data_IF_470828517345
#
_entry.id   IF_470828517345
#
_cell.length_a   1.000
_cell.length_b   1.000
_cell.length_c   1.000
_cell.angle_alpha   90.00
_cell.angle_beta   90.00
_cell.angle_gamma   90.00
#
_symmetry.space_group_name_H-M   'P 1'
#
loop_
_entity.id
_entity.type
_entity.pdbx_description
1 polymer ?
#
# COMPACT_ATOMS: atom_id res chain seq x y z
N UNK A 1 -0.03 10.29 -27.97
CA UNK A 1 0.13 8.93 -27.26
C UNK A 1 -1.59 7.74 -27.27
N UNK A 2 -1.44 7.18 -28.18
CA UNK A 2 -3.57 6.42 -28.84
C UNK A 2 -3.40 5.62 -27.41
N UNK A 3 -5.16 5.66 -27.35
CA UNK A 3 -5.30 4.66 -25.56
C UNK A 3 -4.79 3.15 -26.04
N UNK A 4 -5.23 2.75 -27.75
CA UNK A 4 -4.90 1.45 -28.17
C UNK A 4 -3.34 0.89 -27.59
N UNK A 5 -2.42 1.96 -27.76
CA UNK A 5 -0.62 1.75 -27.17
C UNK A 5 -0.73 1.53 -26.22
N UNK A 6 -1.22 2.33 -25.00
CA UNK A 6 -1.45 2.41 -23.96
C UNK A 6 -1.91 0.69 -23.14
N UNK A 7 -2.76 0.53 -23.70
CA UNK A 7 -3.25 -1.10 -23.33
C UNK A 7 -2.88 -2.13 -23.44
N UNK A 8 -2.08 -1.60 -24.84
CA UNK A 8 -1.16 -3.04 -25.15
C UNK A 8 0.02 -2.54 -24.09
N UNK A 9 0.71 -1.90 -24.24
CA UNK A 9 2.13 -1.99 -23.08
C UNK A 9 1.07 -2.64 -21.63
N UNK A 10 0.36 -1.90 -21.13
CA UNK A 10 -0.25 -2.03 -20.07
C UNK A 10 -0.56 -3.89 -19.55
N UNK A 11 -1.23 -4.32 -20.86
CA UNK A 11 -1.57 -5.52 -20.99
C UNK A 11 -0.44 -6.50 -20.94
N UNK A 12 0.76 -6.36 -21.34
CA UNK A 12 2.13 -6.88 -21.77
C UNK A 12 2.78 -6.95 -20.38
N UNK A 13 2.96 -6.10 -19.83
CA UNK A 13 3.69 -5.73 -18.49
C UNK A 13 3.01 -6.84 -17.76
N UNK A 14 1.83 -6.54 -17.52
CA UNK A 14 0.74 -7.39 -16.16
C UNK A 14 1.10 -9.08 -16.80
N UNK A 15 0.96 -9.51 -18.10
CA UNK A 15 0.98 -10.90 -18.26
C UNK A 15 3.12 -10.98 -18.02
N UNK A 16 4.05 -10.07 -18.50
CA UNK A 16 4.98 -10.56 -17.89
C UNK A 16 4.84 -10.84 -16.07
N UNK A 17 4.66 -9.73 -15.61
CA UNK A 17 4.41 -10.28 -14.38
C UNK A 17 3.95 -11.33 -13.65
N UNK A 18 2.80 -11.85 -14.47
CA UNK A 18 1.98 -12.70 -14.10
C UNK A 18 3.02 -13.99 -14.05
N UNK A 19 3.70 -14.55 -15.13
CA UNK A 19 4.65 -15.35 -16.29
C UNK A 19 5.42 -15.26 -14.81
N UNK A 20 5.91 -14.51 -14.66
CA UNK A 20 7.28 -14.28 -13.98
C UNK A 20 6.87 -15.25 -12.54
N UNK A 21 6.01 -14.19 -12.22
CA UNK A 21 5.61 -14.57 -10.59
C UNK A 21 5.39 -15.98 -10.36
N UNK A 22 4.57 -16.69 -11.53
CA UNK A 22 4.26 -18.21 -11.35
C UNK A 22 5.65 -18.92 -11.71
N UNK A 23 6.51 -18.95 -12.31
CA UNK A 23 7.92 -19.30 -12.69
C UNK A 23 8.42 -19.39 -11.53
N UNK A 24 8.73 -18.18 -10.92
CA UNK A 24 9.39 -17.86 -9.48
C UNK A 24 9.06 -19.01 -8.43
N UNK A 25 7.71 -19.15 -8.26
CA UNK A 25 6.54 -20.08 -7.32
C UNK A 25 6.82 -21.67 -7.97
N UNK A 26 7.28 -22.03 -9.06
CA UNK A 26 7.20 -23.29 -9.40
C UNK A 26 8.57 -23.64 -9.10
N UNK A 27 9.98 -22.71 -9.53
CA UNK A 27 11.32 -22.83 -9.32
C UNK A 27 11.78 -23.11 -7.47
N UNK A 28 11.00 -22.40 -7.06
CA UNK A 28 11.43 -22.19 -5.72
C UNK A 28 10.50 -23.27 -4.98
N UNK A 29 9.46 -23.69 -5.38
CA UNK A 29 8.89 -24.81 -4.85
C UNK A 29 9.65 -26.18 -5.45
N UNK A 30 9.94 -26.35 -6.57
CA UNK A 30 10.45 -27.72 -6.93
C UNK A 30 12.31 -27.75 -6.89
N UNK A 31 12.90 -27.03 -6.28
CA UNK A 31 14.21 -26.82 -5.19
C UNK A 31 14.54 -27.59 -4.32
N UNK A 32 14.96 -28.84 -4.13
CA UNK A 32 15.38 -29.24 -3.12
C UNK A 32 15.51 -28.52 -2.03
N UNK A 33 14.62 -29.03 -0.86
CA UNK A 33 14.51 -28.41 0.42
C UNK A 33 15.67 -27.73 1.01
N UNK A 34 16.02 -26.02 1.25
CA UNK A 34 17.45 -25.32 1.48
C UNK A 34 17.91 -25.89 2.57
N UNK A 35 18.84 -26.50 3.53
CA UNK A 35 19.49 -27.11 4.39
C UNK A 35 19.02 -26.14 6.03
N UNK A 36 19.36 -24.81 5.54
CA UNK A 36 19.19 -23.68 6.32
C UNK A 36 17.51 -23.76 7.11
N UNK A 37 16.07 -24.46 6.16
CA UNK A 37 14.81 -24.79 6.57
C UNK A 37 15.19 -25.95 7.37
N UNK A 38 15.74 -26.80 7.03
CA UNK A 38 15.79 -28.22 8.24
C UNK A 38 16.68 -27.72 9.30
N UNK A 39 17.76 -26.80 9.41
CA UNK A 39 18.20 -26.60 10.48
C UNK A 39 17.87 -25.69 11.48
N UNK A 40 16.54 -25.02 10.66
CA UNK A 40 16.05 -24.10 11.57
C UNK A 40 14.32 -24.93 12.47
N UNK A 41 13.91 -25.90 10.91
CA UNK A 41 13.00 -27.09 11.65
C UNK A 41 13.52 -27.67 12.43
N UNK A 42 14.60 -28.20 12.47
CA UNK A 42 15.35 -28.95 13.62
C UNK A 42 15.69 -28.24 15.16
N UNK A 43 15.62 -26.95 15.11
CA UNK A 43 15.75 -26.06 16.40
C UNK A 43 14.16 -26.40 17.16
N UNK A 44 13.39 -26.03 16.29
CA UNK A 44 11.88 -25.90 16.47
C UNK A 44 11.17 -27.11 17.07
N UNK A 45 11.69 -28.23 16.43
CA UNK A 45 10.90 -29.57 16.75
C UNK A 45 11.58 -30.48 18.24
N UNK A 46 12.91 -29.93 18.13
CA UNK A 46 13.49 -30.25 19.34
C UNK A 46 12.88 -30.66 20.79
N UNK A 47 12.00 -29.52 21.00
CA UNK A 47 10.89 -29.81 21.96
C UNK A 47 9.68 -30.71 21.82
N UNK A 48 9.92 -31.73 21.04
CA UNK A 48 8.93 -33.19 21.17
C UNK A 48 8.17 -33.72 20.08
N UNK A 49 9.04 -33.49 19.09
CA UNK A 49 8.39 -34.01 17.23
C UNK A 49 8.94 -35.02 16.86
N UNK A 50 8.33 -35.67 15.34
CA UNK A 50 8.77 -36.82 14.47
C UNK A 50 9.29 -36.42 13.68
N UNK A 51 10.94 -37.10 12.77
CA UNK A 51 11.05 -37.09 12.22
C UNK A 51 10.68 -36.44 11.06
N UNK A 52 8.84 -36.66 10.48
CA UNK A 52 8.35 -36.61 9.15
C UNK A 52 7.64 -34.99 9.75
N UNK A 53 7.82 -34.93 10.99
CA UNK A 53 7.24 -33.52 11.27
C UNK A 53 7.83 -32.45 10.91
N UNK A 54 9.39 -32.27 11.25
CA UNK A 54 10.53 -32.13 10.41
C UNK A 54 10.85 -31.68 9.40
N UNK A 55 10.32 -32.59 8.30
CA UNK A 55 10.36 -32.53 7.00
C UNK A 55 9.07 -31.52 6.51
N UNK A 56 8.01 -32.13 7.16
CA UNK A 56 6.80 -31.21 6.87
C UNK A 56 6.55 -30.00 7.03
N UNK A 57 7.29 -29.57 8.07
CA UNK A 57 7.87 -28.09 8.67
C UNK A 57 8.79 -27.17 7.75
N UNK A 58 9.69 -27.87 7.57
CA UNK A 58 10.96 -27.57 6.41
C UNK A 58 9.86 -27.41 4.66
N UNK A 59 9.44 -27.95 4.46
CA UNK A 59 8.78 -27.83 2.93
C UNK A 59 7.87 -26.77 3.29
N UNK A 60 6.81 -26.67 4.45
CA UNK A 60 6.26 -25.80 4.61
C UNK A 60 6.85 -24.01 4.34
N UNK A 61 7.92 -23.78 4.58
CA UNK A 61 8.93 -22.96 5.13
C UNK A 61 9.43 -22.44 3.57
N UNK A 62 9.73 -23.62 3.14
CA UNK A 62 9.94 -23.45 1.47
C UNK A 62 8.63 -22.60 0.60
N UNK A 63 7.61 -23.59 1.05
CA UNK A 63 6.37 -23.56 -0.13
C UNK A 63 5.42 -21.55 0.30
N UNK A 64 5.74 -21.47 1.71
CA UNK A 64 5.45 -20.18 1.97
C UNK A 64 6.72 -19.04 1.74
N UNK A 65 7.91 -19.25 1.66
CA UNK A 65 8.74 -18.39 0.69
C UNK A 65 8.36 -18.31 -0.76
N UNK A 66 7.73 -19.41 -1.15
CA UNK A 66 7.91 -19.31 -2.80
C UNK A 66 6.28 -18.28 -2.94
N UNK A 67 5.65 -18.45 -1.98
CA UNK A 67 4.33 -17.50 -1.93
C UNK A 67 4.79 -16.30 -2.08
N UNK A 68 5.66 -15.97 -1.26
CA UNK A 68 6.13 -14.60 -0.90
C UNK A 68 6.56 -14.09 -1.84
N UNK A 69 7.51 -15.14 -2.70
CA UNK A 69 8.29 -14.01 -3.88
C UNK A 69 7.74 -13.93 -5.10
N UNK A 70 6.39 -14.71 -5.26
CA UNK A 70 5.65 -14.67 -5.98
C UNK A 70 4.58 -13.49 -5.71
N UNK A 71 4.27 -12.71 -4.54
CA UNK A 71 3.55 -11.72 -4.31
C UNK A 71 4.75 -10.74 -4.17
N UNK A 72 5.44 -10.83 -4.27
CA UNK A 72 6.71 -9.41 -4.17
C UNK A 72 6.68 -9.50 -6.00
N UNK A 73 7.03 -10.29 -6.67
CA UNK A 73 6.59 -10.32 -8.28
C UNK A 73 5.22 -9.51 -8.46
N UNK A 74 4.29 -9.69 -7.98
CA UNK A 74 3.45 -9.36 -8.82
C UNK A 74 2.78 -8.17 -8.54
N UNK A 75 3.12 -7.54 -6.64
CA UNK A 75 3.24 -6.43 -6.23
C UNK A 75 4.22 -5.21 -7.26
N UNK A 76 5.47 -5.67 -7.66
CA UNK A 76 6.00 -4.56 -8.30
C UNK A 76 6.15 -4.86 -9.36
N UNK A 77 5.08 -5.54 -10.06
CA UNK A 77 4.83 -5.37 -11.81
C UNK A 77 3.27 -5.10 -11.97
N UNK A 78 2.70 -5.14 -10.34
CA UNK A 78 0.74 -4.52 -10.74
C UNK A 78 0.28 -6.14 -11.21
N UNK A 79 0.75 -7.22 -11.26
CA UNK A 79 0.41 -7.97 -12.73
C UNK A 79 -0.86 -8.23 -11.95
N UNK A 80 -1.50 -8.20 -11.12
CA UNK A 80 -3.29 -8.69 -10.33
C UNK A 80 -3.00 -7.52 -9.36
N UNK A 81 -4.32 -7.06 -9.16
CA UNK A 81 -4.90 -5.99 -7.84
C UNK A 81 -3.74 -5.94 -6.60
N UNK A 82 -3.24 -5.06 -6.36
CA UNK A 82 -2.53 -5.52 -4.48
C UNK A 82 -3.65 -6.12 -3.59
N UNK A 83 -5.16 -5.76 -3.56
CA UNK A 83 -5.82 -6.50 -2.61
C UNK A 83 -5.85 -7.79 -2.99
N UNK A 84 -6.22 -8.52 -4.01
CA UNK A 84 -6.01 -9.47 -4.58
C UNK A 84 -5.09 -10.62 -4.65
N UNK A 85 -3.96 -10.07 -5.01
CA UNK A 85 -2.31 -10.25 -4.45
C UNK A 85 -2.17 -10.77 -2.81
N UNK A 86 -2.82 -10.15 -2.49
CA UNK A 86 -2.48 -10.12 -0.78
C UNK A 86 -3.40 -11.43 -0.19
N UNK A 87 -4.61 -11.78 -0.97
CA UNK A 87 -5.44 -12.86 -0.54
C UNK A 87 -4.68 -14.18 -0.77
N UNK A 88 -3.71 -14.15 -1.54
CA UNK A 88 -3.07 -15.25 -2.43
C UNK A 88 -2.47 -16.64 -1.32
N UNK A 89 -2.47 -16.07 0.21
CA UNK A 89 -2.00 -17.11 1.52
C UNK A 89 -3.44 -17.64 1.90
N UNK A 90 -4.38 -16.52 1.79
CA UNK A 90 -5.33 -17.84 2.43
C UNK A 90 -5.88 -18.69 1.48
N UNK A 91 -5.29 -18.50 0.04
CA UNK A 91 -5.78 -19.59 -0.95
C UNK A 91 -4.68 -20.79 -0.96
N UNK A 92 -3.49 -20.64 -1.10
CA UNK A 92 -2.50 -21.30 -1.31
C UNK A 92 -2.23 -22.23 -0.15
N UNK A 93 -2.22 -21.74 1.11
CA UNK A 93 -1.86 -22.57 2.27
C UNK A 93 -2.87 -23.39 2.80
N UNK A 94 -4.01 -22.92 2.44
CA UNK A 94 -4.88 -24.52 2.49
C UNK A 94 -5.16 -25.22 1.75
N UNK A 95 -4.91 -24.72 0.76
CA UNK A 95 -4.63 -25.60 -0.91
C UNK A 95 -3.89 -26.34 -0.58
N UNK A 96 -2.10 -26.06 -0.09
CA UNK A 96 -1.27 -26.94 -0.15
C UNK A 96 -1.11 -27.95 1.08
N UNK A 97 -2.35 -27.82 2.00
CA UNK A 97 -2.05 -28.18 3.09
C UNK A 97 -0.77 -27.95 3.93
N UNK A 98 -0.51 -26.78 4.24
CA UNK A 98 0.51 -26.33 4.88
C UNK A 98 0.54 -26.80 6.34
N UNK A 99 1.71 -26.94 7.16
CA UNK A 99 1.81 -27.02 8.72
C UNK A 99 2.23 -25.90 9.38
N UNK A 100 1.94 -25.37 10.30
CA UNK A 100 2.68 -24.55 11.32
C UNK A 100 2.76 -25.15 12.16
N UNK A 101 4.44 -24.52 13.18
CA UNK A 101 4.44 -25.02 14.57
C UNK A 101 4.21 -23.88 15.50
N UNK A 102 3.01 -24.46 16.49
CA UNK A 102 2.59 -23.62 17.15
C UNK A 102 2.01 -24.31 18.76
N UNK A 103 2.30 -23.88 19.98
CA UNK A 103 1.93 -24.42 21.31
C UNK A 103 2.67 -25.84 21.51
N UNK A 104 3.81 -26.16 20.79
CA UNK A 104 4.49 -27.30 20.73
C UNK A 104 4.16 -28.59 19.79
N UNK A 105 3.06 -28.08 19.00
CA UNK A 105 1.98 -29.18 17.86
C UNK A 105 2.15 -28.68 16.72
N UNK A 106 2.20 -29.58 15.74
CA UNK A 106 1.88 -29.33 14.09
C UNK A 106 0.37 -28.48 14.43
N UNK A 107 0.15 -27.77 13.80
CA UNK A 107 -1.22 -26.77 13.50
C UNK A 107 -1.40 -26.62 12.17
N UNK A 108 -2.30 -26.96 11.26
CA UNK A 108 -2.57 -26.97 10.09
C UNK A 108 -3.13 -25.79 9.64
N UNK A 109 -2.85 -25.03 8.24
CA UNK A 109 -3.57 -24.09 8.15
C UNK A 109 -4.63 -23.83 7.15
N UNK A 110 -5.91 -24.19 7.84
CA UNK A 110 -6.94 -24.31 7.89
C UNK A 110 -7.68 -22.77 7.23
N UNK A 111 -8.40 -22.37 6.19
CA UNK A 111 -9.05 -21.33 5.99
C UNK A 111 -9.68 -20.34 6.88
N UNK A 112 -10.11 -21.41 8.19
CA UNK A 112 -10.40 -20.26 9.35
C UNK A 112 -9.47 -19.92 10.17
N UNK A 113 -8.22 -20.20 10.00
CA UNK A 113 -6.87 -19.66 11.00
C UNK A 113 -6.25 -19.16 10.31
N UNK A 114 -6.41 -18.80 8.58
CA UNK A 114 -5.34 -17.90 7.78
C UNK A 114 -6.48 -17.17 7.64
N UNK A 115 -7.64 -16.98 6.77
CA UNK A 115 -8.73 -15.72 7.06
C UNK A 115 -8.63 -15.31 8.46
N UNK A 116 -8.48 -15.13 9.69
CA UNK A 116 -8.55 -14.78 10.88
C UNK A 116 -8.04 -13.70 11.53
N UNK A 117 -6.28 -13.51 10.53
CA UNK A 117 -5.69 -12.74 10.60
C UNK A 117 -6.12 -11.83 9.37
N UNK A 118 -6.83 -11.69 8.60
CA UNK A 118 -7.18 -10.60 7.85
C UNK A 118 -8.58 -10.10 8.55
N UNK A 119 -9.04 -10.39 10.17
CA UNK A 119 -9.79 -9.66 10.75
C UNK A 119 -9.07 -8.89 11.92
N UNK A 120 -7.95 -8.68 11.61
CA UNK A 120 -7.00 -7.96 13.14
C UNK A 120 -8.36 -6.79 13.30
N UNK A 121 -7.70 -6.59 14.77
CA UNK A 121 -9.03 -4.87 15.07
C UNK A 121 -8.67 -3.78 14.23
N UNK A 122 -7.01 -3.62 14.15
CA UNK A 122 -6.55 -2.84 13.26
C UNK A 122 -6.94 -2.37 11.76
N UNK A 123 -7.33 -3.00 11.48
CA UNK A 123 -8.03 -3.62 10.28
C UNK A 123 -9.29 -2.35 9.98
N UNK A 124 -10.53 -3.23 11.10
CA UNK A 124 -11.59 -2.85 11.64
C UNK A 124 -11.38 -0.89 11.80
N UNK A 125 -10.30 -0.54 12.62
CA UNK A 125 -10.00 0.76 12.76
C UNK A 125 -9.83 1.64 11.61
N UNK A 126 -8.70 1.19 10.48
CA UNK A 126 -9.11 1.73 9.19
C UNK A 126 -10.14 1.85 8.33
N UNK A 127 -10.57 1.12 8.63
CA UNK A 127 -11.84 1.04 7.72
C UNK A 127 -12.64 1.91 8.45
N UNK A 128 -12.77 2.09 9.71
CA UNK A 128 -13.49 3.60 10.53
C UNK A 128 -13.04 4.56 10.07
N UNK A 129 -11.48 4.88 9.71
CA UNK A 129 -11.21 5.96 9.67
C UNK A 129 -11.61 6.20 8.23
N UNK A 130 -11.37 5.55 7.14
CA UNK A 130 -11.62 5.59 5.78
C UNK A 130 -13.34 6.27 5.43
N UNK A 131 -14.21 5.44 6.53
CA UNK A 131 -15.71 5.91 6.07
C UNK A 131 -16.23 7.55 6.77
N UNK A 132 -15.26 7.76 7.81
CA UNK A 132 -15.35 9.26 8.42
C UNK A 132 -14.66 10.03 7.51
N UNK A 133 -13.56 9.68 7.20
CA UNK A 133 -12.70 10.85 6.17
C UNK A 133 -13.69 10.58 4.50
N UNK A 134 -14.56 9.41 4.56
CA UNK A 134 -15.48 9.73 3.12
C UNK A 134 -16.45 10.67 3.40
N UNK A 135 -17.03 10.50 4.48
CA UNK A 135 -18.11 11.38 5.22
C UNK A 135 -17.94 12.82 4.85
N UNK A 136 -16.54 12.86 5.53
CA UNK A 136 -16.18 14.16 5.56
C UNK A 136 -15.58 14.97 4.06
N UNK A 137 -15.41 14.30 3.25
CA UNK A 137 -15.37 14.52 1.88
C UNK A 137 -16.61 14.87 1.01
N UNK A 138 -17.55 13.35 1.35
CA UNK A 138 -19.19 13.98 0.84
C UNK A 138 -19.33 15.04 1.46
N UNK A 139 -19.68 15.38 2.66
CA UNK A 139 -20.15 16.70 3.22
C UNK A 139 -19.46 17.69 2.66
N UNK A 140 -18.46 17.90 1.96
CA UNK A 140 -17.26 19.21 1.52
C UNK A 140 -16.69 19.94 2.68
N UNK A 141 -16.69 19.18 3.57
CA UNK A 141 -15.80 19.66 4.80
C UNK A 141 -14.40 19.95 4.87
N UNK A 142 -13.71 19.41 4.05
CA UNK A 142 -12.29 19.20 3.54
C UNK A 142 -12.32 20.65 2.76
N UNK A 143 -13.24 20.83 1.57
CA UNK A 143 -13.04 22.26 0.67
C UNK A 143 -13.45 23.11 2.13
N UNK A 144 -14.45 23.29 2.67
CA UNK A 144 -14.42 24.42 4.03
C UNK A 144 -13.00 24.79 4.03
N UNK A 145 -12.47 23.63 5.22
CA UNK A 145 -11.75 24.08 6.22
C UNK A 145 -10.50 24.31 5.12
N UNK A 146 -10.12 24.35 3.60
CA UNK A 146 -9.23 24.34 2.68
C UNK A 146 -9.44 25.97 2.66
N UNK A 147 -10.57 26.21 2.37
CA UNK A 147 -10.36 27.79 1.73
C UNK A 147 -10.38 28.55 2.72
N UNK A 148 -11.25 28.12 4.33
CA UNK A 148 -11.31 28.79 5.65
C UNK A 148 -10.06 29.22 5.68
N UNK A 149 -8.58 28.25 5.99
CA UNK A 149 -7.20 28.15 6.39
C UNK A 149 -6.64 28.81 4.71
N UNK A 150 -7.09 29.35 3.54
CA UNK A 150 -6.58 30.32 2.99
C UNK A 150 -6.99 31.62 3.05
N UNK A 151 -8.42 31.72 3.55
CA UNK A 151 -8.80 33.79 3.48
C UNK A 151 -8.79 33.77 4.83
N UNK A 152 -7.96 32.92 5.68
CA UNK A 152 -7.61 33.50 6.90
C UNK A 152 -6.53 34.81 7.22
N UNK A 153 -6.21 35.07 6.28
CA UNK A 153 -4.63 36.36 6.25
C UNK A 153 -4.42 36.50 5.05
N UNK A 154 -3.38 37.87 5.03
CA UNK A 154 -3.24 38.72 3.70
C UNK A 154 -2.15 38.31 3.02
N UNK A 155 -2.58 36.61 2.90
CA UNK A 155 -1.50 35.78 2.34
C UNK A 155 -1.02 35.72 0.30
N UNK A 156 -2.53 36.59 0.13
CA UNK A 156 -1.97 36.70 -1.26
C UNK A 156 -1.12 37.44 -1.81
N UNK A 157 -0.52 38.76 -0.72
CA UNK A 157 0.53 39.74 -1.02
C UNK A 157 1.67 38.99 -1.64
N UNK A 158 2.12 37.58 -1.87
CA UNK A 158 3.10 37.04 -1.73
C UNK A 158 3.28 35.98 -2.35
N UNK A 159 3.69 35.20 -3.63
CA UNK A 159 3.52 34.52 -4.32
C UNK A 159 4.61 33.20 -3.15
N UNK A 160 5.69 33.50 -2.60
CA UNK A 160 6.00 32.49 -2.16
C UNK A 160 5.66 32.15 -0.54
N UNK A 161 4.57 33.22 0.08
CA UNK A 161 3.61 32.71 1.19
C UNK A 161 2.57 31.81 0.92
N UNK A 162 1.90 31.99 -0.63
CA UNK A 162 0.71 31.37 -1.24
C UNK A 162 1.27 29.96 -1.43
N UNK A 163 2.63 29.77 -1.87
CA UNK A 163 3.35 28.37 -1.74
C UNK A 163 3.44 27.67 -0.54
N UNK A 164 3.61 28.54 0.71
CA UNK A 164 4.03 27.97 1.78
C UNK A 164 2.80 27.70 2.69
N UNK A 165 1.39 28.27 2.45
CA UNK A 165 -0.03 28.27 3.12
C UNK A 165 -0.57 27.26 1.82
N UNK A 166 -0.68 26.51 0.76
CA UNK A 166 -0.71 25.53 0.29
C UNK A 166 0.22 24.37 0.59
N UNK A 167 0.90 24.48 0.73
CA UNK A 167 1.46 23.01 1.86
C UNK A 167 1.69 23.22 2.54
N UNK A 168 1.46 23.82 3.20
CA UNK A 168 0.81 24.03 4.52
C UNK A 168 -0.72 23.26 5.11
N UNK A 169 -1.37 24.04 4.21
CA UNK A 169 -3.45 23.37 4.36
C UNK A 169 -3.12 21.77 3.69
N UNK A 170 -2.20 21.72 2.73
CA UNK A 170 -1.93 20.41 2.06
C UNK A 170 -1.74 18.87 2.96
N UNK A 171 -0.66 19.60 4.02
CA UNK A 171 -0.03 18.71 5.00
C UNK A 171 -0.78 18.36 6.00
N UNK A 172 -1.73 19.26 6.73
CA UNK A 172 -2.31 19.47 7.34
C UNK A 172 -3.84 18.37 6.93
N UNK A 173 -4.60 18.60 6.10
CA UNK A 173 -5.29 17.83 5.58
C UNK A 173 -4.99 16.78 5.02
N UNK A 174 -3.71 16.11 4.78
CA UNK A 174 -3.50 14.83 4.31
C UNK A 174 -3.35 14.01 5.65
N UNK A 175 -3.01 14.62 7.35
CA UNK A 175 -2.70 13.90 8.17
C UNK A 175 -4.00 13.18 8.28
N UNK A 176 -5.31 13.71 7.90
CA UNK A 176 -6.82 13.13 7.90
C UNK A 176 -7.17 12.24 7.42
N UNK A 177 -6.48 12.91 5.69
CA UNK A 177 -7.42 12.18 4.48
C UNK A 177 -6.20 12.00 3.55
N UNK A 178 -6.64 10.15 3.17
CA UNK A 178 -5.91 10.10 2.03
C UNK A 178 -5.18 10.81 0.89
N UNK A 179 -3.63 10.89 0.65
CA UNK A 179 -2.51 11.42 0.08
C UNK A 179 -3.24 11.92 -1.39
N UNK A 180 -4.03 10.65 -2.10
CA UNK A 180 -4.03 10.81 -3.46
C UNK A 180 -5.46 11.73 -3.43
N UNK A 181 -6.47 11.94 -2.36
CA UNK A 181 -7.62 12.45 -2.47
C UNK A 181 -7.33 14.26 -1.81
N UNK A 182 -6.26 14.20 -0.92
CA UNK A 182 -5.81 15.65 -0.61
C UNK A 182 -5.23 16.64 -1.94
N UNK A 183 -4.75 15.58 -2.81
CA UNK A 183 -4.31 16.23 -3.67
C UNK A 183 -5.10 16.39 -4.86
N UNK A 184 -6.20 15.82 -5.20
CA UNK A 184 -7.12 15.65 -5.69
C UNK A 184 -8.32 16.86 -5.49
N UNK A 185 -7.93 17.62 -4.44
CA UNK A 185 -8.89 18.46 -3.92
C UNK A 185 -7.93 19.91 -4.13
N UNK A 186 -6.46 19.59 -3.76
CA UNK A 186 -5.80 20.57 -3.89
C UNK A 186 -5.74 21.23 -5.56
N UNK A 187 -5.02 19.98 -5.94
CA UNK A 187 -4.72 20.75 -7.63
C UNK A 187 -5.85 21.67 -8.09
N UNK A 188 -7.15 21.66 -8.08
CA UNK A 188 -8.18 22.55 -8.87
C UNK A 188 -7.66 23.93 -8.25
N UNK A 189 -7.78 24.20 -6.55
CA UNK A 189 -7.61 25.33 -5.88
C UNK A 189 -6.00 26.09 -6.44
N UNK A 190 -5.33 25.09 -6.29
CA UNK A 190 -3.62 25.82 -6.73
C UNK A 190 -4.18 26.55 -8.89
N UNK A 191 -4.98 25.54 -9.65
CA UNK A 191 -5.01 26.11 -10.81
C UNK A 191 -6.05 27.50 -10.53
N UNK A 192 -6.55 27.17 -10.04
CA UNK A 192 -7.64 28.64 -9.62
C UNK A 192 -6.88 30.26 -8.96
N UNK A 193 -5.89 29.51 -8.47
CA UNK A 193 -4.93 31.10 -8.00
C UNK A 193 -4.19 31.25 -8.88
N UNK A 194 -3.61 30.00 -9.64
CA UNK A 194 -2.52 30.67 -10.74
C UNK A 194 -3.26 31.15 -12.03
N UNK A 195 -4.62 31.16 -11.86
CA UNK A 195 -5.53 31.54 -13.35
C UNK A 195 -6.15 33.36 -12.75
N UNK A 196 -6.31 33.68 -11.16
CA UNK A 196 -6.46 34.62 -10.92
C UNK A 196 -5.46 35.33 -10.85
N UNK A 197 -3.97 34.97 -10.99
CA UNK A 197 -2.74 35.78 -11.11
C UNK A 197 -2.09 35.97 -12.36
N UNK A 198 -2.96 35.79 -13.60
CA UNK A 198 -2.64 35.55 -14.70
C UNK A 198 -1.27 34.86 -14.75
N UNK A 199 -1.22 33.95 -14.17
CA UNK A 199 0.03 33.40 -14.53
C UNK A 199 0.16 32.09 -15.20
N UNK A 200 0.72 31.93 -16.18
CA UNK A 200 1.16 30.48 -17.37
C UNK A 200 0.85 29.80 -16.42
N UNK A 201 0.13 28.66 -17.05
CA UNK A 201 0.20 27.26 -15.80
C UNK A 201 1.49 26.38 -16.18
N UNK A 202 1.74 26.41 -17.54
CA UNK A 202 2.47 25.34 -18.37
C UNK A 202 4.03 26.51 -17.92
N UNK A 203 4.19 27.55 -18.08
CA UNK A 203 5.76 28.23 -18.53
C UNK A 203 6.56 28.90 -17.05
N UNK A 204 5.51 28.85 -15.87
CA UNK A 204 6.53 29.62 -14.87
C UNK A 204 6.89 28.63 -13.67
N UNK A 205 7.83 29.12 -13.12
CA UNK A 205 8.46 28.63 -12.51
C UNK A 205 7.56 28.33 -10.70
N UNK A 206 6.53 29.33 -10.86
CA UNK A 206 6.01 29.61 -9.90
C UNK A 206 4.93 28.20 -10.00
N UNK A 207 4.39 28.22 -11.01
CA UNK A 207 2.95 26.78 -11.03
C UNK A 207 3.67 25.89 -11.15
N UNK A 208 4.95 25.64 -11.78
CA UNK A 208 6.04 24.19 -11.27
C UNK A 208 6.16 23.96 -9.64
N UNK A 209 6.52 24.98 -8.88
CA UNK A 209 6.71 24.92 -7.77
C UNK A 209 5.49 24.53 -6.81
N UNK A 210 4.49 25.25 -6.82
CA UNK A 210 2.88 25.39 -6.67
C UNK A 210 2.29 23.96 -6.70
N UNK A 211 2.26 23.14 -7.77
CA UNK A 211 1.80 21.77 -7.76
C UNK A 211 2.89 20.47 -7.46
N UNK A 212 4.70 20.95 -7.61
CA UNK A 212 5.16 20.08 -6.62
C UNK A 212 5.58 20.03 -4.94
N UNK A 213 4.73 20.76 -4.96
CA UNK A 213 4.90 21.63 -3.15
C UNK A 213 3.87 20.81 -2.89
N UNK A 214 2.38 20.90 -3.35
CA UNK A 214 1.10 20.15 -3.07
C UNK A 214 1.32 18.67 -3.08
N UNK A 215 2.10 18.36 -4.29
CA UNK A 215 2.09 16.64 -3.98
C UNK A 215 3.36 16.18 -3.00
N UNK A 216 4.43 17.03 -2.73
CA UNK A 216 5.12 16.86 -1.48
C UNK A 216 4.71 17.26 -0.28
N UNK A 217 3.92 18.08 -0.30
CA UNK A 217 3.28 18.26 1.18
C UNK A 217 2.24 17.39 1.68
N UNK A 218 1.66 16.61 0.74
CA UNK A 218 0.15 15.59 0.51
C UNK A 218 1.01 14.21 1.63
N UNK A 219 2.81 13.92 0.58
CA UNK A 219 3.30 12.60 1.18
C UNK A 219 3.81 12.85 2.31
N UNK A 220 4.35 14.31 2.77
CA UNK A 220 4.81 14.64 4.12
C UNK A 220 3.54 15.02 5.32
N UNK A 221 2.13 15.43 5.11
CA UNK A 221 1.04 15.50 5.63
C UNK A 221 0.53 13.98 6.05
N UNK A 222 0.74 12.90 5.54
CA UNK A 222 0.42 11.45 5.28
C UNK A 222 1.13 10.85 6.32
N UNK A 223 2.21 10.72 6.46
CA UNK A 223 3.23 10.87 7.40
C UNK A 223 3.11 11.22 9.01
N UNK A 224 2.01 12.34 9.23
CA UNK A 224 2.01 13.09 10.42
C UNK A 224 0.93 12.50 10.96
N UNK A 225 0.30 11.69 11.34
CA UNK A 225 -0.87 11.02 11.54
C UNK A 225 -0.85 9.26 11.58
N UNK A 226 -1.35 8.34 12.37
CA UNK A 226 -1.76 6.56 12.05
C UNK A 226 -2.68 7.01 10.64
N UNK A 227 -3.30 8.05 10.98
CA UNK A 227 -4.69 7.76 10.16
C UNK A 227 -4.13 8.49 8.72
N UNK A 228 -3.31 8.75 7.86
CA UNK A 228 -2.97 9.48 6.53
C UNK A 228 -2.00 8.55 5.54
N UNK A 229 -1.32 7.45 6.46
CA UNK A 229 -0.63 6.38 5.81
C UNK A 229 -0.80 5.48 6.82
N UNK A 230 -0.71 4.05 5.81
CA UNK A 230 -0.87 2.91 7.00
C UNK A 230 0.74 2.27 7.23
N UNK A 231 1.28 2.96 6.99
CA UNK A 231 3.28 2.40 7.34
C UNK A 231 3.58 2.91 8.64
N UNK A 232 2.52 3.05 9.69
CA UNK A 232 3.05 3.05 11.28
C UNK A 232 2.62 1.95 11.64
N UNK A 233 3.37 0.93 11.65
CA UNK A 233 3.14 0.37 13.35
C UNK A 233 4.68 -0.21 13.66
N UNK A 234 4.77 0.33 15.36
CA UNK A 234 6.70 -0.54 16.03
C UNK A 234 6.81 -2.30 15.43
#
# INVERSE_FOLDING_TARGET
MNSSNLNQIIGSRNFIGLTCGLLAFLIISNIPTPQAFINHAASVVKAGGSEADLVTLARGMQIVSAVLFMMVIFWLTEAIPIPATALLPAVFFPLLQLYGWEQGNLHEFTFKNVLSNYSNPIIGLFLGCFFLAGAMQKWGMDKRATFWLLTRGKITESPQMTLLVMMYATAFLSMWISNTATVAIMIPIAIGILTSSNIDKNKSRFSTALMLGVAWSASVGGVGTLIGSPRKTP
#
